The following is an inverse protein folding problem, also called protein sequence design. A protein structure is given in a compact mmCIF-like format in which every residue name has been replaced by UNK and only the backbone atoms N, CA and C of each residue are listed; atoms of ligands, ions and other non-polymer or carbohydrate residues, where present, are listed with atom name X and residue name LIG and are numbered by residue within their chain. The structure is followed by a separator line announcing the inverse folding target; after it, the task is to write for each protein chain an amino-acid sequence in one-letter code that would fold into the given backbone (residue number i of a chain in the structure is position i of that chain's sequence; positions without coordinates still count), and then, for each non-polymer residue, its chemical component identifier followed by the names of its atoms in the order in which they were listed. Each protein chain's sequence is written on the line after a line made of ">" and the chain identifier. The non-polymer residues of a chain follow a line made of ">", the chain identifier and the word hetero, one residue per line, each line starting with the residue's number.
data_IF_792564225252
#
_entry.id   IF_792564225252
#
_cell.length_a   1.000
_cell.length_b   1.000
_cell.length_c   1.000
_cell.angle_alpha   90.00
_cell.angle_beta   90.00
_cell.angle_gamma   90.00
#
_symmetry.space_group_name_H-M   'P 1'
#
loop_
_entity.id
_entity.type
_entity.pdbx_description
1 polymer ?
#
# COMPACT_ATOMS: atom_id res chain seq x y z
N UNK A 1 -18.55 25.71 14.03
CA UNK A 1 -17.84 25.03 13.07
C UNK A 1 -18.37 23.42 13.05
N UNK A 2 -18.36 22.96 11.91
CA UNK A 2 -19.42 21.90 11.80
C UNK A 2 -18.20 20.29 12.51
N UNK A 3 -18.79 19.58 13.14
CA UNK A 3 -18.68 18.93 14.20
C UNK A 3 -18.15 17.42 13.41
N UNK A 4 -19.06 17.20 11.98
CA UNK A 4 -18.87 16.49 10.95
C UNK A 4 -18.50 17.07 9.59
N UNK A 5 -18.22 16.64 8.50
CA UNK A 5 -17.37 16.99 7.10
C UNK A 5 -19.07 16.48 6.57
N UNK A 6 -19.48 17.76 5.65
CA UNK A 6 -20.78 17.56 4.54
C UNK A 6 -20.32 16.61 3.50
N UNK A 7 -20.84 15.55 3.13
CA UNK A 7 -20.02 14.41 2.07
C UNK A 7 -21.21 13.98 1.30
N UNK A 8 -20.98 14.26 0.00
CA UNK A 8 -21.65 14.07 -1.30
C UNK A 8 -20.74 12.75 -2.01
N UNK A 9 -21.20 11.74 -1.86
CA UNK A 9 -20.28 10.71 -2.07
C UNK A 9 -20.87 9.76 -3.73
N UNK A 10 -20.38 9.87 -4.35
CA UNK A 10 -21.17 8.22 -5.64
C UNK A 10 -19.64 7.17 -5.58
N UNK A 11 -20.20 5.88 -5.86
CA UNK A 11 -18.90 4.90 -5.55
C UNK A 11 -19.28 4.03 -6.16
N UNK A 12 -18.81 3.50 -7.76
CA UNK A 12 -19.62 2.22 -8.46
C UNK A 12 -18.83 1.36 -8.29
N UNK A 13 -18.94 0.29 -7.63
CA UNK A 13 -17.64 -0.91 -8.11
C UNK A 13 -18.45 -2.08 -8.77
N UNK A 14 -17.91 -2.20 -9.91
CA UNK A 14 -18.05 -4.16 -10.61
C UNK A 14 -16.66 -4.86 -10.75
N UNK A 15 -17.01 -6.01 -10.63
CA UNK A 15 -16.00 -7.00 -10.24
C UNK A 15 -16.72 -8.07 -10.89
N UNK A 16 -15.59 -8.99 -11.91
CA UNK A 16 -15.37 -10.17 -12.69
C UNK A 16 -15.30 -10.80 -12.30
N UNK A 17 -15.36 -12.17 -12.28
CA UNK A 17 -14.48 -13.75 -12.11
C UNK A 17 -14.96 -14.76 -13.16
N UNK A 18 -14.03 -15.79 -13.34
CA UNK A 18 -14.01 -16.11 -14.23
C UNK A 18 -13.08 -17.65 -13.38
N UNK A 19 -13.80 -18.90 -13.43
CA UNK A 19 -12.74 -19.91 -12.88
C UNK A 19 -13.03 -20.75 -13.99
N UNK A 20 -11.89 -21.99 -14.44
CA UNK A 20 -12.04 -23.12 -15.18
C UNK A 20 -11.05 -24.31 -14.51
N UNK A 21 -11.85 -25.06 -13.34
CA UNK A 21 -10.64 -25.86 -12.47
C UNK A 21 -10.06 -26.75 -13.53
N UNK A 22 -10.76 -27.31 -14.33
CA UNK A 22 -10.53 -27.88 -15.22
C UNK A 22 -9.19 -27.98 -16.18
N UNK A 23 -9.85 -26.97 -16.48
CA UNK A 23 -8.52 -26.30 -17.25
C UNK A 23 -7.39 -25.48 -16.66
N UNK A 24 -7.65 -25.00 -15.28
CA UNK A 24 -6.77 -24.62 -14.04
C UNK A 24 -6.44 -23.23 -14.43
N UNK A 25 -7.63 -22.24 -15.42
CA UNK A 25 -7.55 -20.91 -15.33
C UNK A 25 -8.47 -20.15 -14.38
N UNK A 26 -7.60 -19.25 -13.63
CA UNK A 26 -9.10 -18.38 -13.01
C UNK A 26 -8.19 -16.58 -13.06
N UNK A 27 -9.64 -15.86 -13.58
CA UNK A 27 -9.40 -14.79 -13.68
C UNK A 27 -10.60 -13.58 -12.94
N UNK A 28 -9.69 -12.41 -12.31
CA UNK A 28 -10.61 -11.76 -11.96
C UNK A 28 -10.33 -10.30 -12.22
N UNK A 29 -11.40 -9.38 -12.50
CA UNK A 29 -11.43 -7.77 -13.24
C UNK A 29 -12.02 -7.16 -12.14
N UNK A 30 -11.81 -6.16 -11.87
CA UNK A 30 -12.68 -5.12 -10.95
C UNK A 30 -12.42 -3.29 -11.46
N UNK A 31 -13.57 -2.98 -11.62
CA UNK A 31 -13.15 -1.01 -11.77
C UNK A 31 -14.42 -1.08 -11.17
N UNK A 32 -13.61 0.00 -10.37
CA UNK A 32 -14.35 1.40 -9.74
C UNK A 32 -14.20 2.21 -9.77
N UNK A 33 -14.75 3.28 -9.51
CA UNK A 33 -14.96 5.23 -10.16
C UNK A 33 -16.13 5.45 -8.62
N UNK A 34 -14.84 6.47 -8.35
CA UNK A 34 -15.62 6.88 -7.33
C UNK A 34 -15.26 8.84 -7.21
N UNK A 35 -16.46 9.26 -7.09
CA UNK A 35 -16.54 10.65 -7.14
C UNK A 35 -16.91 11.36 -5.62
N UNK A 36 -16.43 11.96 -4.81
CA UNK A 36 -16.07 12.78 -3.42
C UNK A 36 -15.85 13.94 -3.20
N UNK A 37 -17.10 14.16 -2.41
CA UNK A 37 -17.26 15.61 -1.98
C UNK A 37 -17.17 15.87 -0.66
N UNK A 38 -16.45 16.87 -0.40
CA UNK A 38 -16.27 16.89 1.85
C UNK A 38 -15.78 18.62 1.80
N UNK A 39 -16.97 19.03 2.74
CA UNK A 39 -16.76 20.66 3.12
C UNK A 39 -16.94 20.59 4.43
N UNK A 40 -15.88 21.05 5.04
CA UNK A 40 -15.57 21.39 6.28
C UNK A 40 -15.56 22.97 6.97
N UNK A 41 -16.16 23.36 8.27
CA UNK A 41 -15.64 24.71 7.99
C UNK A 41 -16.41 25.25 9.34
N UNK A 42 -16.62 26.36 9.33
CA UNK A 42 -17.35 27.29 10.02
C UNK A 42 -18.89 27.12 9.59
N UNK A 43 -19.78 26.78 10.45
CA UNK A 43 -21.78 26.68 10.46
C UNK A 43 -22.24 27.34 8.89
N UNK A 44 -21.94 28.66 9.11
CA UNK A 44 -21.91 29.82 7.67
C UNK A 44 -21.45 29.75 6.93
N UNK A 45 -20.26 28.88 7.10
CA UNK A 45 -19.33 29.12 5.88
C UNK A 45 -20.11 28.81 4.55
N UNK A 46 -20.23 29.50 3.04
CA UNK A 46 -20.35 29.06 2.08
C UNK A 46 -19.63 29.40 1.05
N UNK A 47 -19.02 28.27 0.53
CA UNK A 47 -17.85 27.95 -0.32
C UNK A 47 -18.09 28.95 -1.65
N UNK A 48 -19.12 29.36 -2.18
CA UNK A 48 -18.96 30.27 -3.51
C UNK A 48 -18.85 32.36 -2.83
N UNK A 49 -19.21 32.51 -1.44
CA UNK A 49 -19.08 32.92 -1.39
C UNK A 49 -17.80 33.92 -0.24
N UNK A 50 -17.18 32.66 0.37
CA UNK A 50 -16.35 32.96 1.24
C UNK A 50 -14.89 32.29 0.92
N UNK A 51 -15.06 31.67 0.16
CA UNK A 51 -14.12 30.67 -0.39
C UNK A 51 -12.78 31.90 -0.73
N UNK A 52 -11.34 32.51 -0.05
CA UNK A 52 -10.66 32.91 -0.11
C UNK A 52 -10.13 34.11 0.53
N UNK A 53 -11.88 34.19 1.16
CA UNK A 53 -12.34 35.52 2.07
C UNK A 53 -11.99 35.32 3.67
N UNK A 54 -11.29 36.53 4.38
CA UNK A 54 -11.18 36.75 5.61
C UNK A 54 -12.44 36.32 6.68
N UNK A 55 -13.22 36.55 6.27
CA UNK A 55 -14.88 36.43 6.97
C UNK A 55 -15.26 34.86 7.54
N UNK A 56 -14.96 34.04 7.16
CA UNK A 56 -15.32 32.30 7.50
C UNK A 56 -14.18 31.89 6.96
N UNK A 57 -13.83 30.71 7.45
CA UNK A 57 -12.73 29.68 7.61
C UNK A 57 -13.76 28.47 6.58
N UNK A 58 -13.11 28.01 5.83
CA UNK A 58 -13.82 26.22 5.27
C UNK A 58 -12.91 26.05 4.97
N UNK A 59 -12.96 24.78 4.31
CA UNK A 59 -12.49 23.75 3.42
C UNK A 59 -13.50 23.00 2.54
N UNK A 60 -13.02 22.67 1.38
CA UNK A 60 -13.68 21.65 0.57
C UNK A 60 -12.71 20.93 0.07
N UNK A 61 -12.71 19.43 -0.41
CA UNK A 61 -12.12 18.39 -1.06
C UNK A 61 -12.87 17.69 -1.85
N UNK A 62 -12.56 18.10 -3.09
CA UNK A 62 -13.30 17.21 -4.13
C UNK A 62 -12.22 16.36 -5.00
N UNK A 63 -12.73 14.71 -4.80
CA UNK A 63 -11.56 13.75 -4.71
C UNK A 63 -12.60 12.96 -6.51
N UNK A 64 -11.86 12.82 -7.59
CA UNK A 64 -12.30 11.88 -8.67
C UNK A 64 -11.45 10.63 -8.41
N UNK A 65 -11.79 9.60 -8.72
CA UNK A 65 -10.96 7.90 -8.70
C UNK A 65 -11.84 7.43 -9.46
N UNK A 66 -10.68 6.30 -10.15
CA UNK A 66 -10.40 5.50 -10.99
C UNK A 66 -9.92 4.60 -10.47
N UNK A 67 -10.02 2.99 -10.00
CA UNK A 67 -9.31 1.61 -9.67
C UNK A 67 -9.80 1.05 -10.96
N UNK A 68 -8.89 0.50 -11.62
CA UNK A 68 -9.21 -0.70 -12.29
C UNK A 68 -7.64 -1.87 -11.82
N UNK A 69 -8.62 -3.36 -11.55
CA UNK A 69 -7.80 -4.27 -11.81
C UNK A 69 -7.49 -5.39 -12.18
N UNK A 70 -6.87 -6.36 -12.73
CA UNK A 70 -6.96 -8.01 -13.20
C UNK A 70 -6.07 -8.76 -12.55
N UNK A 71 -6.57 -9.51 -12.85
CA UNK A 71 -5.53 -10.71 -11.96
C UNK A 71 -5.66 -11.91 -12.84
N UNK A 72 -4.82 -12.86 -13.50
CA UNK A 72 -4.95 -13.99 -13.82
C UNK A 72 -4.23 -15.05 -12.99
N UNK A 73 -4.33 -16.18 -12.86
CA UNK A 73 -3.74 -17.29 -12.47
C UNK A 73 -3.91 -18.56 -13.76
N UNK A 74 -3.28 -19.34 -13.55
CA UNK A 74 -3.00 -20.53 -14.22
C UNK A 74 -2.41 -21.60 -13.69
N UNK A 75 -3.03 -22.80 -12.83
CA UNK A 75 -2.98 -23.48 -11.87
C UNK A 75 -2.52 -24.65 -12.65
N UNK A 76 -1.57 -25.50 -13.12
CA UNK A 76 -1.38 -26.79 -13.86
C UNK A 76 -2.28 -27.57 -13.38
N UNK A 77 -3.23 -28.42 -14.21
CA UNK A 77 -4.04 -29.35 -13.93
C UNK A 77 -3.13 -30.64 -13.54
N UNK A 78 -2.36 -30.76 -13.66
CA UNK A 78 -1.42 -32.21 -13.26
C UNK A 78 -0.42 -32.10 -12.36
N UNK A 79 -0.13 -30.97 -12.21
CA UNK A 79 0.83 -30.25 -11.29
C UNK A 79 0.18 -29.38 -10.34
N UNK A 80 -0.67 -29.53 -9.31
CA UNK A 80 -1.29 -28.15 -8.59
C UNK A 80 -0.86 -27.28 -7.69
N UNK A 81 0.52 -28.01 -7.51
CA UNK A 81 1.74 -27.13 -6.78
C UNK A 81 2.40 -25.85 -7.88
N UNK A 82 2.15 -26.04 -8.91
CA UNK A 82 2.61 -25.40 -10.26
C UNK A 82 1.97 -24.56 -10.58
N UNK A 83 2.05 -23.05 -10.78
CA UNK A 83 1.20 -21.88 -10.99
C UNK A 83 1.74 -20.65 -11.36
N UNK A 84 1.48 -20.26 -12.63
CA UNK A 84 1.79 -18.74 -12.32
C UNK A 84 0.77 -17.79 -12.44
N UNK A 85 0.55 -16.83 -11.73
CA UNK A 85 -0.05 -15.45 -11.98
C UNK A 85 0.57 -14.32 -12.28
N UNK A 86 -0.67 -13.29 -12.64
CA UNK A 86 -0.10 -12.32 -13.75
C UNK A 86 -1.16 -11.28 -13.11
N UNK A 87 -0.95 -10.06 -12.16
CA UNK A 87 -1.71 -9.19 -11.69
C UNK A 87 -1.55 -7.84 -12.57
N UNK A 88 -2.19 -6.98 -12.51
CA UNK A 88 -1.94 -5.46 -13.18
C UNK A 88 -3.21 -5.00 -11.97
N UNK A 89 -2.96 -3.47 -11.94
CA UNK A 89 -3.71 -2.65 -10.82
C UNK A 89 -3.14 -1.55 -11.70
N UNK A 90 -3.99 -0.15 -11.77
CA UNK A 90 -4.25 0.93 -11.74
C UNK A 90 -4.87 1.87 -11.49
N UNK A 91 -4.14 2.89 -10.80
CA UNK A 91 -5.16 4.19 -10.23
C UNK A 91 -5.01 4.93 -10.55
N UNK A 92 -6.10 6.39 -10.25
CA UNK A 92 -5.76 7.63 -11.19
C UNK A 92 -7.22 8.01 -9.48
N UNK A 93 -6.05 8.80 -9.15
CA UNK A 93 -6.35 9.89 -7.91
C UNK A 93 -6.49 11.30 -8.28
N UNK A 94 -7.28 11.80 -8.49
CA UNK A 94 -7.18 13.58 -8.98
C UNK A 94 -8.03 13.89 -7.58
N UNK A 95 -7.73 14.83 -6.87
CA UNK A 95 -8.31 15.32 -6.05
C UNK A 95 -7.70 17.17 -5.90
N UNK A 96 -8.74 17.80 -5.91
CA UNK A 96 -8.63 19.72 -5.99
C UNK A 96 -9.18 19.76 -4.52
N UNK A 97 -8.23 20.53 -3.70
CA UNK A 97 -8.72 21.03 -2.33
C UNK A 97 -8.27 22.70 -1.94
N UNK A 98 -9.27 22.90 -1.12
CA UNK A 98 -8.61 24.24 -0.17
C UNK A 98 -8.46 24.00 1.00
N UNK A 99 -8.24 24.51 1.91
CA UNK A 99 -8.18 24.86 3.51
C UNK A 99 -8.04 25.89 3.58
N UNK A 100 -9.36 27.01 4.12
CA UNK A 100 -9.34 28.65 3.74
C UNK A 100 -8.45 29.42 2.59
N UNK A 101 -7.05 29.86 2.92
CA UNK A 101 -6.73 30.34 1.74
C UNK A 101 -5.50 29.42 0.94
N UNK A 102 -5.20 28.31 1.27
CA UNK A 102 -4.39 27.16 1.06
C UNK A 102 -5.06 26.54 -0.30
N UNK A 103 -4.05 25.76 -1.14
CA UNK A 103 -4.59 25.06 -1.81
C UNK A 103 -3.43 23.95 -1.93
N UNK A 104 -3.94 22.56 -2.29
CA UNK A 104 -3.84 21.53 -2.00
C UNK A 104 -4.19 20.29 -3.34
N UNK A 105 -3.48 20.60 -4.31
CA UNK A 105 -4.15 19.89 -5.84
C UNK A 105 -3.80 18.76 -6.14
N UNK A 106 -3.74 17.49 -6.42
CA UNK A 106 -2.81 16.50 -6.80
C UNK A 106 -3.76 15.35 -7.85
N UNK A 107 -3.02 15.00 -9.03
CA UNK A 107 -3.47 14.29 -10.29
C UNK A 107 -2.23 12.84 -9.72
N UNK A 108 -2.48 12.18 -9.14
CA UNK A 108 -1.77 10.89 -8.91
C UNK A 108 -2.00 9.47 -10.03
N UNK A 109 -1.28 9.37 -10.73
CA UNK A 109 -1.62 7.66 -11.57
C UNK A 109 -0.58 6.83 -11.19
N UNK A 110 -0.95 5.92 -10.85
CA UNK A 110 -0.40 4.70 -10.56
C UNK A 110 -0.45 3.27 -11.24
N UNK A 111 0.65 2.68 -11.60
CA UNK A 111 0.22 1.25 -12.30
C UNK A 111 1.42 0.72 -11.65
N UNK A 112 0.90 -0.33 -11.07
CA UNK A 112 1.47 -1.31 -10.88
C UNK A 112 1.12 -2.92 -11.79
N UNK A 113 2.37 -3.59 -11.99
CA UNK A 113 2.28 -5.05 -12.64
C UNK A 113 3.40 -5.89 -11.84
N UNK A 114 2.74 -7.67 -11.40
CA UNK A 114 3.70 -8.51 -11.47
C UNK A 114 3.12 -9.76 -11.86
N UNK A 115 4.27 -10.15 -11.85
CA UNK A 115 4.29 -11.82 -12.64
C UNK A 115 4.96 -12.79 -11.41
N UNK A 116 4.28 -13.66 -11.28
CA UNK A 116 4.43 -14.43 -9.97
C UNK A 116 4.62 -16.34 -10.74
N UNK A 117 5.71 -17.01 -10.47
CA UNK A 117 5.63 -17.89 -10.77
C UNK A 117 5.95 -18.89 -9.30
N UNK A 118 5.27 -20.12 -9.38
CA UNK A 118 4.95 -20.92 -8.00
C UNK A 118 5.40 -22.31 -7.71
N UNK A 119 6.39 -23.21 -7.42
CA UNK A 119 6.85 -24.56 -7.33
C UNK A 119 6.96 -24.94 -6.26
N UNK A 120 7.16 -26.16 -6.03
CA UNK A 120 7.82 -26.93 -5.36
C UNK A 120 9.60 -27.09 -5.40
N UNK A 121 10.30 -28.04 -4.07
CA UNK A 121 11.39 -28.01 -4.79
C UNK A 121 11.34 -29.46 -3.65
N UNK A 122 11.87 -30.60 -4.63
CA UNK A 122 11.60 -32.07 -4.39
C UNK A 122 10.15 -32.64 -3.52
N UNK A 123 9.58 -31.95 -2.67
CA UNK A 123 8.57 -32.18 -2.02
C UNK A 123 7.80 -30.82 -1.43
N UNK A 124 6.24 -31.44 -0.91
CA UNK A 124 5.60 -30.40 -0.33
C UNK A 124 6.12 -29.21 0.72
N UNK A 125 6.92 -30.01 1.18
CA UNK A 125 7.60 -29.51 2.62
C UNK A 125 8.52 -27.84 2.35
N UNK A 126 9.16 -27.92 1.17
CA UNK A 126 9.79 -26.69 0.18
C UNK A 126 9.00 -26.32 -0.74
N UNK A 127 8.83 -25.28 -0.56
CA UNK A 127 8.04 -24.53 -1.90
C UNK A 127 8.61 -23.01 -2.44
N UNK A 128 8.80 -22.35 -3.53
CA UNK A 128 9.27 -21.66 -3.84
C UNK A 128 8.40 -20.62 -4.47
N UNK A 129 8.33 -19.29 -4.39
CA UNK A 129 8.10 -18.13 -5.57
C UNK A 129 8.94 -17.23 -5.73
N UNK A 130 9.07 -16.97 -7.01
CA UNK A 130 9.73 -16.39 -8.09
C UNK A 130 8.97 -15.55 -8.72
N UNK A 131 9.25 -14.14 -8.99
CA UNK A 131 8.74 -13.25 -9.79
C UNK A 131 8.98 -11.46 -9.98
N UNK A 132 8.86 -11.44 -10.72
CA UNK A 132 8.99 -9.58 -11.04
C UNK A 132 7.69 -8.88 -11.41
N UNK A 133 7.95 -7.78 -11.53
CA UNK A 133 7.24 -6.41 -10.70
C UNK A 133 7.82 -5.15 -11.50
N UNK A 134 6.78 -4.63 -11.81
CA UNK A 134 6.89 -3.43 -12.30
C UNK A 134 5.88 -2.39 -11.58
N UNK A 135 6.22 -1.07 -11.52
CA UNK A 135 5.28 0.09 -10.90
C UNK A 135 5.88 1.50 -11.71
N UNK A 136 4.75 2.27 -11.84
CA UNK A 136 4.95 3.35 -12.13
C UNK A 136 3.85 4.08 -11.65
N UNK A 137 4.46 5.55 -11.22
CA UNK A 137 4.13 6.28 -10.41
C UNK A 137 3.86 7.87 -10.69
N UNK A 138 3.23 8.81 -11.59
CA UNK A 138 3.52 9.89 -12.32
C UNK A 138 2.40 10.72 -10.66
N UNK A 139 2.68 11.67 -10.71
CA UNK A 139 2.10 12.93 -9.89
C UNK A 139 2.55 14.27 -10.09
N UNK A 140 1.36 14.86 -10.09
CA UNK A 140 0.86 16.29 -10.72
C UNK A 140 0.47 17.14 -9.16
N UNK A 141 1.39 17.83 -8.44
CA UNK A 141 1.22 17.72 -7.00
C UNK A 141 1.69 19.73 -7.48
N UNK A 142 0.07 20.17 -6.50
CA UNK A 142 0.39 21.67 -6.54
C UNK A 142 0.26 21.77 -4.71
N UNK A 143 0.69 22.54 -3.98
CA UNK A 143 1.12 23.30 -2.96
C UNK A 143 1.08 24.96 -3.12
N UNK A 144 -0.36 25.50 -2.50
CA UNK A 144 -0.44 27.03 -3.58
C UNK A 144 0.21 27.01 -4.42
N UNK A 145 0.80 28.15 -4.63
CA UNK A 145 2.12 28.52 -5.51
C UNK A 145 3.40 27.37 -6.14
N UNK A 146 3.56 26.30 -5.62
CA UNK A 146 4.33 25.32 -5.62
C UNK A 146 4.19 24.07 -6.59
N UNK A 147 5.22 23.86 -7.29
CA UNK A 147 4.73 22.86 -8.20
C UNK A 147 5.87 21.55 -7.79
N UNK A 148 5.23 20.43 -7.65
CA UNK A 148 6.23 19.53 -7.38
C UNK A 148 5.77 17.87 -8.24
N UNK A 149 6.09 18.06 -9.68
CA UNK A 149 5.84 17.05 -10.65
C UNK A 149 6.95 16.19 -10.37
N UNK A 150 6.08 15.02 -10.44
CA UNK A 150 7.35 13.59 -10.55
C UNK A 150 6.82 12.47 -11.23
N UNK A 151 7.64 11.83 -11.74
CA UNK A 151 7.50 10.52 -12.05
C UNK A 151 8.43 9.12 -11.29
N UNK A 152 7.88 8.14 -10.98
CA UNK A 152 8.73 7.57 -10.00
C UNK A 152 8.57 6.13 -10.70
N UNK A 153 9.55 4.98 -11.11
CA UNK A 153 9.65 3.91 -11.94
C UNK A 153 10.36 3.04 -10.86
N UNK A 154 9.91 1.81 -11.19
CA UNK A 154 10.55 0.48 -10.49
C UNK A 154 10.25 -0.81 -11.19
N UNK A 155 11.63 -1.63 -11.47
CA UNK A 155 11.76 -2.63 -11.99
C UNK A 155 12.20 -3.21 -10.75
N UNK A 156 11.05 -4.76 -10.38
CA UNK A 156 11.48 -5.50 -9.12
C UNK A 156 12.01 -6.77 -9.81
N UNK A 157 12.67 -7.87 -8.94
CA UNK A 157 12.69 -8.89 -9.49
C UNK A 157 12.48 -10.00 -7.71
N UNK A 158 12.17 -10.74 -7.32
CA UNK A 158 12.08 -11.11 -6.21
C UNK A 158 12.16 -12.73 -6.01
N UNK A 159 12.88 -13.33 -5.19
CA UNK A 159 12.53 -14.82 -5.09
C UNK A 159 12.23 -14.88 -3.64
N UNK A 160 11.16 -16.08 -3.15
CA UNK A 160 10.69 -16.31 -1.44
C UNK A 160 10.90 -18.05 -1.74
N UNK A 161 11.48 -18.24 -0.84
CA UNK A 161 11.19 -20.10 -0.24
C UNK A 161 10.32 -19.74 1.07
N UNK A 162 10.21 -20.87 1.13
CA UNK A 162 9.10 -21.19 2.43
C UNK A 162 8.99 -23.08 2.51
N UNK A 163 9.55 -23.07 3.89
CA UNK A 163 10.28 -24.66 4.30
C UNK A 163 9.04 -24.48 5.70
N UNK A 164 8.49 -25.88 5.26
CA UNK A 164 7.06 -26.03 6.33
C UNK A 164 7.61 -27.64 6.55
N UNK A 165 8.18 -27.86 8.09
CA UNK A 165 8.19 -29.52 8.24
C UNK A 165 6.78 -30.10 8.58
N UNK A 166 6.03 -29.37 8.67
CA UNK A 166 4.39 -29.60 8.98
C UNK A 166 4.25 -30.11 10.36
N UNK A 167 5.22 -29.96 11.52
CA UNK A 167 4.84 -30.13 12.49
C UNK A 167 5.30 -28.86 13.45
N UNK A 168 6.10 -28.70 13.84
CA UNK A 168 6.99 -27.58 14.69
C UNK A 168 7.68 -26.37 14.29
N UNK A 169 8.21 -26.63 13.01
CA UNK A 169 8.86 -25.60 12.10
C UNK A 169 8.75 -25.16 10.80
N UNK A 170 8.37 -23.81 10.71
CA UNK A 170 7.80 -23.16 9.41
C UNK A 170 9.12 -21.90 9.53
N UNK A 171 9.70 -21.67 7.97
CA UNK A 171 10.64 -20.87 7.66
C UNK A 171 10.01 -19.97 6.29
N UNK A 172 9.98 -18.47 6.38
CA UNK A 172 9.76 -18.11 4.91
C UNK A 172 10.51 -17.04 4.50
N UNK A 173 11.93 -17.17 3.65
CA UNK A 173 13.14 -16.21 3.42
C UNK A 173 12.45 -15.67 2.14
N UNK A 174 12.84 -14.24 1.93
CA UNK A 174 12.71 -13.90 0.71
C UNK A 174 13.91 -12.74 0.70
N UNK A 175 14.35 -12.16 -0.49
CA UNK A 175 15.10 -11.44 -1.32
C UNK A 175 14.49 -10.81 -2.21
N UNK A 176 14.36 -9.38 -2.95
CA UNK A 176 14.19 -8.50 -3.66
C UNK A 176 14.88 -7.81 -3.61
N UNK A 177 15.60 -7.89 -5.31
CA UNK A 177 16.03 -6.52 -5.91
C UNK A 177 15.10 -5.23 -6.63
N UNK A 178 15.17 -4.22 -6.40
CA UNK A 178 14.53 -3.23 -6.91
C UNK A 178 15.95 -1.94 -7.80
N UNK A 179 15.41 -1.82 -8.83
CA UNK A 179 15.95 -1.01 -9.63
C UNK A 179 14.50 0.37 -9.79
N UNK A 180 15.30 1.35 -8.80
CA UNK A 180 14.14 2.61 -9.23
C UNK A 180 14.79 3.69 -9.94
N UNK A 181 14.41 4.86 -10.43
CA UNK A 181 14.43 5.69 -11.37
C UNK A 181 15.83 7.13 -10.25
N UNK A 182 14.70 6.57 -8.93
CA UNK A 182 15.19 7.74 -7.56
C UNK A 182 16.16 7.22 -6.58
N UNK A 183 15.57 6.01 -6.14
CA UNK A 183 15.89 5.31 -5.20
C UNK A 183 17.47 4.92 -5.21
N UNK A 184 17.55 4.58 -6.64
CA UNK A 184 18.89 3.84 -7.29
C UNK A 184 18.57 1.54 -7.19
N UNK A 185 19.49 1.09 -7.31
CA UNK A 185 19.29 -0.13 -6.64
C UNK A 185 19.51 -0.32 -5.55
N UNK A 186 18.81 -1.40 -5.03
CA UNK A 186 18.52 -1.77 -3.61
C UNK A 186 17.92 -3.20 -3.35
N UNK A 187 18.44 -4.08 -2.54
CA UNK A 187 17.55 -4.88 -2.32
C UNK A 187 17.23 -4.95 -0.38
N UNK A 188 15.90 -5.51 -1.00
CA UNK A 188 15.23 -5.88 0.36
C UNK A 188 14.89 -7.76 0.78
N UNK A 189 16.00 -7.60 2.22
CA UNK A 189 15.45 -8.56 2.34
C UNK A 189 14.35 -9.01 3.69
N UNK A 190 13.99 -10.48 3.20
CA UNK A 190 12.52 -10.92 4.32
C UNK A 190 12.96 -12.09 4.36
N UNK A 191 12.85 -11.67 6.38
CA UNK A 191 12.19 -13.48 6.94
C UNK A 191 11.66 -13.60 7.85
N UNK A 192 10.80 -14.50 7.98
CA UNK A 192 10.02 -14.97 8.94
C UNK A 192 10.21 -16.39 9.60
N UNK A 193 9.92 -16.52 10.87
CA UNK A 193 10.06 -18.00 11.47
C UNK A 193 9.30 -18.01 12.34
N UNK A 194 8.14 -19.30 12.44
CA UNK A 194 7.78 -19.56 13.50
C UNK A 194 8.18 -20.89 13.95
N UNK A 195 8.22 -21.28 15.65
CA UNK A 195 8.49 -22.69 15.79
C UNK A 195 7.64 -22.57 17.20
N UNK A 196 6.99 -24.32 17.27
CA UNK A 196 6.91 -24.72 18.10
C UNK A 196 7.27 -25.48 18.86
N UNK A 197 8.23 -25.00 20.40
CA UNK A 197 9.36 -26.14 20.74
C UNK A 197 8.03 -27.21 21.53
N UNK A 198 7.39 -26.96 21.93
CA UNK A 198 6.18 -27.55 22.52
C UNK A 198 4.21 -27.16 22.15
N UNK A 199 3.34 -27.86 21.67
CA UNK A 199 2.29 -27.98 21.67
C UNK A 199 1.55 -26.56 21.85
N UNK A 200 2.10 -26.07 22.66
CA UNK A 200 1.57 -24.77 23.97
C UNK A 200 1.97 -23.74 23.58
N UNK A 201 3.76 -23.81 23.44
CA UNK A 201 4.44 -22.59 22.94
C UNK A 201 4.62 -22.65 21.58
N UNK A 202 4.39 -20.73 21.20
CA UNK A 202 4.85 -20.56 19.96
C UNK A 202 5.97 -19.41 19.73
N UNK A 203 6.54 -19.70 19.55
CA UNK A 203 7.50 -18.43 18.92
C UNK A 203 7.87 -17.98 17.78
N UNK A 204 7.11 -16.78 17.48
CA UNK A 204 7.59 -16.38 15.79
C UNK A 204 8.55 -15.07 15.92
N UNK A 205 9.59 -15.16 14.91
CA UNK A 205 10.61 -13.77 14.80
C UNK A 205 10.09 -13.45 13.52
N UNK A 206 10.62 -11.55 13.05
CA UNK A 206 10.51 -11.34 11.83
C UNK A 206 11.20 -10.79 11.70
N UNK A 207 11.77 -10.47 10.41
CA UNK A 207 12.83 -9.38 9.92
C UNK A 207 12.65 -8.73 8.51
N UNK A 208 12.79 -7.58 8.52
CA UNK A 208 12.85 -7.12 6.98
C UNK A 208 13.43 -5.74 6.61
N UNK A 209 13.43 -5.27 5.49
CA UNK A 209 13.35 -3.93 5.36
C UNK A 209 12.55 -3.52 4.36
N UNK A 210 12.51 -1.94 4.35
CA UNK A 210 12.06 -1.53 3.11
C UNK A 210 12.57 -0.01 3.01
N UNK A 211 12.06 0.45 1.42
CA UNK A 211 12.51 1.76 1.04
C UNK A 211 10.99 2.48 0.31
N UNK A 212 10.82 4.07 0.51
CA UNK A 212 9.82 4.81 0.52
C UNK A 212 10.41 5.80 -0.14
N UNK A 213 9.86 6.76 -0.96
CA UNK A 213 9.94 8.21 -1.53
C UNK A 213 8.69 8.85 -0.27
N UNK A 214 9.16 10.02 0.15
CA UNK A 214 8.35 10.40 1.31
C UNK A 214 7.55 11.46 0.28
N UNK A 215 5.89 11.26 1.02
CA UNK A 215 5.01 11.92 -0.13
C UNK A 215 4.56 13.24 1.02
N UNK A 216 5.18 14.33 1.60
CA UNK A 216 5.52 15.06 2.84
C UNK A 216 3.44 15.49 2.57
N UNK A 217 3.03 16.03 1.60
CA UNK A 217 2.14 17.00 1.78
C UNK A 217 1.03 15.71 1.54
N UNK A 218 0.52 14.77 1.21
CA UNK A 218 -0.08 14.15 1.03
C UNK A 218 -0.46 13.23 2.37
N UNK A 219 0.74 13.09 3.33
CA UNK A 219 1.13 11.81 4.05
C UNK A 219 0.12 13.63 5.92
N UNK A 220 0.63 14.64 5.63
CA UNK A 220 0.77 15.37 6.61
C UNK A 220 -0.43 16.41 5.93
N UNK A 221 -1.71 15.97 5.51
CA UNK A 221 -2.61 16.61 5.03
C UNK A 221 -3.28 17.81 6.38
N UNK A 222 -2.72 17.57 7.67
CA UNK A 222 -3.50 18.54 8.87
C UNK A 222 -2.17 19.96 8.79
N UNK A 223 -1.34 20.15 7.72
CA UNK A 223 -0.78 21.15 7.68
C UNK A 223 -1.10 22.41 7.28
N UNK A 224 -2.05 22.04 6.31
CA UNK A 224 -3.29 22.76 5.88
C UNK A 224 -3.95 23.34 6.42
N UNK A 225 -4.54 22.81 7.47
CA UNK A 225 -5.37 23.49 8.62
C UNK A 225 -4.81 24.65 9.40
N UNK A 226 -4.06 25.12 9.00
CA UNK A 226 -3.41 26.60 9.83
C UNK A 226 -2.92 27.61 8.78
N UNK A 227 -3.06 28.90 9.33
CA UNK A 227 -2.65 29.78 8.79
C UNK A 227 -1.44 30.18 8.12
N UNK A 228 0.02 29.17 9.29
CA UNK A 228 1.08 29.38 9.29
C UNK A 228 1.75 29.52 7.67
N UNK A 229 2.60 30.34 7.26
CA UNK A 229 3.62 30.46 6.41
C UNK A 229 4.07 28.99 6.06
N UNK A 230 4.09 28.29 5.39
CA UNK A 230 4.43 26.90 4.72
C UNK A 230 5.98 27.62 3.99
N UNK A 231 7.16 27.09 4.67
CA UNK A 231 8.23 27.90 4.24
C UNK A 231 9.11 26.53 3.45
N UNK A 232 9.18 26.03 2.02
CA UNK A 232 10.05 24.81 1.44
C UNK A 232 11.69 25.68 1.53
N UNK A 233 12.61 25.10 1.86
CA UNK A 233 14.00 25.44 2.11
C UNK A 233 14.72 25.21 0.97
N UNK A 234 14.32 23.97 0.47
CA UNK A 234 14.81 23.40 -0.58
C UNK A 234 14.28 22.97 -1.88
N UNK A 235 14.02 23.43 -3.00
CA UNK A 235 13.18 23.21 -4.23
C UNK A 235 13.94 21.71 -4.90
N UNK A 236 15.42 21.31 -4.77
CA UNK A 236 16.29 20.83 -5.45
C UNK A 236 16.84 19.60 -5.05
N UNK A 237 17.38 18.61 -6.10
CA UNK A 237 17.56 17.29 -5.69
C UNK A 237 16.52 16.46 -5.76
N UNK A 238 16.57 15.44 -4.51
CA UNK A 238 15.43 14.16 -4.46
C UNK A 238 13.96 15.17 -4.26
N UNK A 239 13.15 14.53 -4.11
CA UNK A 239 11.56 14.73 -3.91
C UNK A 239 11.25 15.66 -2.39
N UNK A 240 11.29 17.25 -2.50
CA UNK A 240 11.28 17.92 -1.59
C UNK A 240 12.65 18.14 -0.95
N UNK A 241 13.41 17.77 -1.56
CA UNK A 241 14.75 17.91 -0.78
C UNK A 241 15.10 16.76 0.15
N UNK A 242 14.66 16.08 -0.01
CA UNK A 242 14.38 14.93 0.90
C UNK A 242 15.34 13.38 0.11
N UNK A 243 15.87 12.91 0.88
CA UNK A 243 16.61 11.52 0.84
C UNK A 243 14.99 11.00 1.22
N UNK A 244 15.36 9.50 0.76
CA UNK A 244 14.39 8.72 0.92
C UNK A 244 14.85 7.98 1.80
N UNK A 245 13.23 7.18 2.39
CA UNK A 245 13.04 6.66 3.49
C UNK A 245 13.57 5.70 3.63
N UNK A 246 14.19 4.57 4.89
CA UNK A 246 14.48 3.38 4.83
C UNK A 246 14.47 3.08 6.16
N UNK A 247 13.90 2.23 6.65
CA UNK A 247 13.35 1.42 7.47
C UNK A 247 13.68 -0.39 7.43
N UNK A 248 14.06 -0.84 8.85
CA UNK A 248 13.99 -2.02 9.07
C UNK A 248 13.30 -2.61 10.52
N UNK A 249 12.65 -3.33 9.87
CA UNK A 249 11.52 -4.11 11.29
C UNK A 249 12.23 -5.24 11.45
N UNK A 250 12.06 -5.47 12.59
CA UNK A 250 12.02 -6.82 13.23
C UNK A 250 10.93 -6.90 14.86
N UNK A 251 10.96 -8.32 14.90
CA UNK A 251 10.31 -8.57 15.92
C UNK A 251 10.30 -9.51 16.06
N UNK A 252 9.54 -10.12 17.85
CA UNK A 252 9.81 -11.51 18.31
C UNK A 252 8.69 -11.42 18.50
N UNK A 253 8.30 -12.64 18.89
CA UNK A 253 6.99 -12.76 20.04
C UNK A 253 6.90 -14.42 20.83
N UNK A 254 6.67 -14.39 21.76
CA UNK A 254 6.23 -15.61 22.14
C UNK A 254 4.87 -15.99 22.78
N UNK A 255 4.27 -16.38 22.47
CA UNK A 255 2.59 -16.98 22.85
C UNK A 255 2.79 -18.47 23.47
N UNK A 256 2.16 -18.24 24.88
CA UNK A 256 1.74 -19.58 25.90
C UNK A 256 0.23 -19.61 25.92
N UNK A 257 -0.10 -20.95 25.37
CA UNK A 257 -1.22 -21.07 25.62
C UNK A 257 -1.39 -22.33 26.85
N UNK A 258 -2.29 -21.93 27.40
CA UNK A 258 -2.28 -22.74 29.35
C UNK A 258 -3.89 -23.08 29.28
N UNK A 259 -3.87 -23.84 30.39
CA UNK A 259 -5.68 -24.14 30.78
C UNK A 259 -4.94 -24.11 33.06
N UNK A 260 -5.94 -23.04 33.14
CA UNK A 260 -6.61 -23.03 34.50
C UNK A 260 -7.73 -23.25 35.05
N UNK A 261 -7.46 -24.10 35.42
CA UNK A 261 -9.32 -24.33 36.56
C UNK A 261 -10.57 -24.97 35.76
N UNK A 262 -9.81 -25.46 34.45
CA UNK A 262 -10.62 -25.75 33.00
C UNK A 262 -11.22 -24.69 31.97
N UNK A 263 -10.53 -23.47 32.39
CA UNK A 263 -10.58 -22.67 31.53
C UNK A 263 -9.13 -21.71 30.77
N UNK A 264 -9.36 -22.41 29.03
CA UNK A 264 -8.23 -22.21 28.08
C UNK A 264 -8.12 -20.58 28.30
N UNK A 265 -6.38 -20.60 28.43
CA UNK A 265 -6.12 -18.86 28.45
C UNK A 265 -4.65 -18.87 27.50
N UNK A 266 -4.42 -17.59 27.47
CA UNK A 266 -3.22 -17.67 26.28
C UNK A 266 -2.35 -16.04 26.99
N UNK A 267 -0.95 -15.97 26.89
CA UNK A 267 -0.21 -15.10 27.08
C UNK A 267 0.76 -14.31 26.05
N UNK A 268 0.36 -13.35 25.27
CA UNK A 268 1.59 -13.30 24.28
C UNK A 268 2.48 -11.89 24.83
N UNK A 269 3.52 -11.86 24.61
CA UNK A 269 4.92 -11.12 24.77
C UNK A 269 5.34 -11.21 23.24
N UNK A 270 5.26 -9.89 22.84
CA UNK A 270 5.78 -9.20 21.94
C UNK A 270 7.15 -8.57 21.99
#
# INVERSE_FOLDING_TARGET
>A
FLDVPLTKQINVLNRWQYINSEKGWVGFGTIRLMQDQKQVGALEFNNENDRGQNRLWGSEINTNRIDASLKIGYVFPEFSFRSFGFQSAYSQHKQEAYYGFRVYDIDHQSLYTNFLYNSIIGNTKNKFKAGLNFSYDRYLETVDTFYFNRSDRSLGSFLEYSYDNLENFTLVAGVRLDIHNRLGTFVTPRLHLRYLPQENTIIRFSLGSGRKVANIFAENQTLFGTNRQINILKNGGSIYGLNPEKAWNYGASIRQIFNLLGSGGDITLD
#
